data_IF_057543353056
#
_entry.id   IF_057543353056
#
_cell.length_a   1.000
_cell.length_b   1.000
_cell.length_c   1.000
_cell.angle_alpha   90.00
_cell.angle_beta   90.00
_cell.angle_gamma   90.00
#
_symmetry.space_group_name_H-M   'P 1'
#
loop_
_entity.id
_entity.type
_entity.pdbx_description
1 polymer ?
#
# COMPACT_ATOMS: atom_id res chain seq x y z
N UNK A 1 34.75 -5.46 19.73
CA UNK A 1 34.05 -5.74 19.78
C UNK A 1 33.07 -4.79 20.79
N UNK A 2 33.42 -3.24 20.72
CA UNK A 2 32.97 -2.09 20.95
C UNK A 2 31.43 -1.61 20.28
N UNK A 3 30.94 -1.76 19.09
CA UNK A 3 29.91 -1.64 18.70
C UNK A 3 28.78 -2.28 18.94
N UNK A 4 28.24 -3.53 19.21
CA UNK A 4 27.05 -4.17 20.12
C UNK A 4 27.10 -3.61 21.12
N UNK A 5 27.67 -2.49 22.40
CA UNK A 5 27.42 -2.18 23.10
C UNK A 5 26.96 -1.21 23.02
N UNK A 6 27.22 -0.16 21.86
CA UNK A 6 26.16 0.88 21.72
C UNK A 6 25.38 1.22 21.34
N UNK A 7 24.25 -0.09 20.21
CA UNK A 7 23.48 -0.49 19.88
C UNK A 7 22.48 -0.85 21.17
N UNK A 8 22.92 -1.39 21.94
CA UNK A 8 22.21 -2.23 23.22
C UNK A 8 21.77 -0.97 24.05
N UNK A 9 22.64 0.06 24.48
CA UNK A 9 22.52 1.58 25.27
C UNK A 9 21.68 2.36 24.68
N UNK A 10 21.54 2.45 23.21
CA UNK A 10 20.20 3.23 22.19
C UNK A 10 18.99 2.60 22.53
N UNK A 11 18.50 1.13 22.39
CA UNK A 11 17.80 0.53 22.75
C UNK A 11 16.98 0.87 24.61
N UNK A 12 17.91 1.51 25.11
CA UNK A 12 17.64 1.39 26.56
C UNK A 12 17.00 2.74 26.82
N UNK A 13 17.86 4.11 25.87
CA UNK A 13 16.97 4.84 26.21
C UNK A 13 15.92 5.75 25.29
N UNK A 14 15.48 4.70 23.64
CA UNK A 14 13.91 4.48 23.52
C UNK A 14 13.53 3.39 24.03
N UNK A 15 12.82 3.48 24.58
CA UNK A 15 11.46 2.47 25.21
C UNK A 15 10.52 1.99 23.68
N UNK A 16 11.56 0.99 22.81
CA UNK A 16 10.71 0.18 22.07
C UNK A 16 9.52 -0.24 22.27
N UNK A 17 8.43 0.35 21.48
CA UNK A 17 7.12 -0.59 21.73
C UNK A 17 6.93 -0.81 20.99
N UNK A 18 5.58 -1.96 20.86
CA UNK A 18 4.80 -2.68 19.86
C UNK A 18 4.19 -1.26 19.34
N UNK A 19 3.99 -1.36 18.48
CA UNK A 19 3.45 -0.70 17.08
C UNK A 19 1.92 -1.10 16.89
N UNK A 20 1.39 -1.85 17.48
CA UNK A 20 0.21 -2.55 17.79
C UNK A 20 -0.43 -2.29 19.05
N UNK A 21 0.28 -2.52 20.13
CA UNK A 21 -0.84 -2.71 21.50
C UNK A 21 0.34 -1.80 22.33
N UNK A 22 1.62 -0.94 22.12
CA UNK A 22 2.13 -0.33 23.20
C UNK A 22 2.82 -1.02 23.98
N UNK A 23 2.97 -2.40 23.68
CA UNK A 23 3.75 -3.19 24.85
C UNK A 23 5.55 -2.73 24.85
N UNK A 24 5.98 -2.42 25.64
CA UNK A 24 7.02 -2.24 26.35
C UNK A 24 8.36 -3.65 25.81
N UNK A 25 9.61 -3.13 25.49
CA UNK A 25 10.58 -3.78 24.99
C UNK A 25 10.12 -4.71 23.93
N UNK A 26 9.59 -4.31 23.04
CA UNK A 26 9.16 -4.96 21.97
C UNK A 26 9.05 -4.52 20.60
N UNK A 27 9.35 -4.48 19.34
CA UNK A 27 8.91 -3.77 18.32
C UNK A 27 7.78 -4.01 17.62
N UNK A 28 7.22 -5.85 17.29
CA UNK A 28 5.83 -6.26 17.11
C UNK A 28 6.01 -7.52 18.35
N UNK A 29 4.63 -7.94 18.96
CA UNK A 29 4.63 -8.80 19.86
C UNK A 29 3.53 -10.32 19.11
N UNK A 30 4.12 -10.76 19.87
CA UNK A 30 3.27 -12.19 19.55
C UNK A 30 1.88 -12.04 19.43
N UNK A 31 0.95 -11.57 20.43
CA UNK A 31 -0.62 -11.24 20.46
C UNK A 31 -0.78 -10.17 19.11
N UNK A 32 -0.04 -8.89 19.08
CA UNK A 32 -0.52 -8.29 17.65
C UNK A 32 -0.38 -9.41 15.83
N UNK A 33 0.88 -10.09 16.73
CA UNK A 33 0.62 -11.04 15.34
C UNK A 33 -0.01 -11.86 15.01
N UNK A 34 -0.54 -12.67 16.25
CA UNK A 34 -1.99 -13.88 16.28
C UNK A 34 -3.22 -12.78 15.94
N UNK A 35 -3.22 -11.78 16.20
CA UNK A 35 -4.08 -10.54 15.91
C UNK A 35 -4.45 -10.09 14.58
N UNK A 36 -3.48 -9.94 13.85
CA UNK A 36 -3.19 -9.64 12.39
C UNK A 36 -3.90 -10.73 11.72
N UNK A 37 -3.38 -11.95 12.02
CA UNK A 37 -4.17 -13.33 11.05
C UNK A 37 -5.45 -13.66 11.62
N UNK A 38 -6.39 -13.16 12.18
CA UNK A 38 -8.00 -12.62 12.50
C UNK A 38 -8.43 -11.35 11.95
N UNK A 39 -7.51 -11.09 11.00
CA UNK A 39 -7.65 -9.67 10.17
C UNK A 39 -7.62 -9.94 8.64
N UNK A 40 -7.84 -11.48 8.36
CA UNK A 40 -7.72 -12.01 7.24
C UNK A 40 -8.91 -11.82 6.22
N UNK A 41 -9.02 -11.37 5.36
CA UNK A 41 -10.95 -11.26 4.59
C UNK A 41 -11.36 -12.40 4.20
N UNK A 42 -10.33 -13.74 4.34
CA UNK A 42 -10.66 -14.53 3.70
C UNK A 42 -9.14 -16.00 3.92
N UNK A 43 -9.68 -16.90 3.05
CA UNK A 43 -8.44 -18.03 3.17
C UNK A 43 -7.60 -17.42 2.05
N UNK A 44 -7.49 -16.81 1.24
CA UNK A 44 -7.13 -16.03 -0.13
C UNK A 44 -6.96 -14.62 -0.12
N UNK A 45 -6.26 -14.04 -0.57
CA UNK A 45 -6.91 -12.55 -0.71
C UNK A 45 -7.62 -12.09 -1.70
N UNK A 46 -8.70 -11.03 -1.09
CA UNK A 46 -9.77 -10.90 -1.69
C UNK A 46 -9.89 -10.15 -3.21
N UNK A 47 -10.54 -9.99 -3.90
CA UNK A 47 -10.93 -9.21 -4.62
C UNK A 47 -11.67 -7.86 -4.47
N UNK A 48 -11.08 -6.82 -4.32
CA UNK A 48 -11.70 -5.43 -3.52
C UNK A 48 -12.84 -4.96 -4.33
N UNK A 49 -13.89 -4.32 -4.60
CA UNK A 49 -14.59 -3.57 -4.68
C UNK A 49 -15.51 -2.94 -3.99
N UNK A 50 -14.40 -1.27 -4.20
CA UNK A 50 -14.95 -0.24 -3.24
C UNK A 50 -16.43 0.50 -3.99
N UNK A 51 -17.53 0.81 -3.09
CA UNK A 51 -19.15 1.47 -3.43
C UNK A 51 -18.85 3.14 -3.01
N UNK A 52 -19.27 3.49 -4.14
CA UNK A 52 -19.35 3.56 -5.70
C UNK A 52 -17.64 3.02 -6.32
N UNK A 53 -18.06 2.48 -7.11
CA UNK A 53 -16.54 2.03 -8.12
C UNK A 53 -16.39 3.08 -8.56
N UNK A 54 -14.89 3.57 -8.27
CA UNK A 54 -14.03 4.82 -9.41
C UNK A 54 -13.94 4.02 -11.10
N UNK A 55 -14.15 5.23 -11.84
CA UNK A 55 -13.81 4.42 -13.41
C UNK A 55 -12.08 4.37 -13.23
N UNK A 56 -11.94 3.40 -13.89
CA UNK A 56 -10.22 2.82 -14.42
C UNK A 56 -9.24 2.46 -13.01
N UNK A 57 -10.16 2.16 -11.81
CA UNK A 57 -9.96 1.07 -10.83
C UNK A 57 -9.34 -0.27 -11.73
N UNK A 58 -8.05 -0.92 -11.59
CA UNK A 58 -7.54 -1.77 -11.39
C UNK A 58 -8.12 -3.59 -10.77
N UNK A 59 -7.88 -4.64 -10.97
CA UNK A 59 -8.36 -5.50 -10.57
C UNK A 59 -7.41 -5.68 -9.74
N UNK A 60 -8.23 -5.53 -8.53
CA UNK A 60 -7.42 -5.00 -6.79
C UNK A 60 -7.27 -5.94 -5.83
N UNK A 61 -6.32 -6.46 -5.50
CA UNK A 61 -6.32 -7.67 -4.27
C UNK A 61 -5.72 -6.90 -3.00
N UNK A 62 -6.48 -7.34 -1.58
CA UNK A 62 -6.16 -7.03 0.08
C UNK A 62 -6.16 -8.43 0.28
N UNK A 63 -5.29 -8.65 1.32
CA UNK A 63 -5.44 -9.88 2.33
C UNK A 63 -5.60 -9.43 3.71
N UNK A 64 -5.98 -8.06 4.19
CA UNK A 64 -6.35 -7.71 5.80
C UNK A 64 -7.45 -6.76 5.53
N UNK A 65 -8.44 -6.97 6.47
CA UNK A 65 -9.24 -6.12 6.79
C UNK A 65 -8.46 -5.11 7.80
N UNK A 66 -8.76 -3.24 7.45
CA UNK A 66 -7.81 -2.22 8.06
C UNK A 66 -8.50 -1.87 9.21
N UNK A 67 -8.09 -2.59 10.45
CA UNK A 67 -8.94 -2.64 11.57
C UNK A 67 -7.09 -2.49 12.90
N UNK A 68 -7.32 -2.71 13.67
CA UNK A 68 -6.18 -2.81 15.02
C UNK A 68 -5.83 -4.47 15.30
N UNK A 69 -4.82 -4.69 15.32
CA UNK A 69 -3.62 -3.57 15.16
C UNK A 69 -3.06 -2.93 13.98
N UNK A 70 -3.54 -3.87 12.73
CA UNK A 70 -2.61 -3.38 11.34
C UNK A 70 -3.03 -1.66 11.03
N UNK A 71 -4.03 -1.20 11.71
CA UNK A 71 -4.21 0.10 11.16
C UNK A 71 -3.19 0.73 12.33
N UNK A 72 -2.67 0.52 13.55
CA UNK A 72 -1.18 0.74 14.36
C UNK A 72 -0.51 1.30 13.60
N UNK A 73 -0.06 -0.40 13.36
CA UNK A 73 1.14 -0.48 12.75
C UNK A 73 1.27 -0.03 10.78
N UNK A 74 0.23 0.16 10.75
CA UNK A 74 0.27 1.39 9.07
C UNK A 74 0.51 3.14 9.35
N UNK A 75 0.37 3.00 10.51
CA UNK A 75 0.24 4.52 10.82
C UNK A 75 1.55 4.70 11.70
N UNK A 76 1.68 3.98 12.42
CA UNK A 76 3.45 4.03 13.05
C UNK A 76 4.45 3.75 11.72
N UNK A 77 4.39 2.76 10.79
CA UNK A 77 5.20 2.87 9.84
C UNK A 77 5.13 4.12 8.43
N UNK A 78 4.02 4.33 8.57
CA UNK A 78 4.17 5.93 7.84
C UNK A 78 4.86 7.24 8.34
N UNK A 79 4.30 7.29 10.17
CA UNK A 79 4.01 8.55 10.50
C UNK A 79 5.21 8.81 11.62
N UNK A 80 5.46 7.08 11.98
CA UNK A 80 6.79 7.36 13.03
C UNK A 80 7.94 6.77 12.73
N UNK A 81 8.09 6.53 11.35
CA UNK A 81 9.74 6.39 10.91
C UNK A 81 9.84 4.78 11.30
N UNK A 82 8.50 3.59 11.70
CA UNK A 82 9.05 2.51 12.42
C UNK A 82 9.12 1.71 11.01
N UNK A 83 10.45 2.09 9.72
CA UNK A 83 10.50 1.18 8.85
C UNK A 83 11.01 -0.11 8.99
N UNK A 84 10.92 -0.68 10.44
CA UNK A 84 11.22 -2.16 11.26
C UNK A 84 9.59 -3.28 10.59
N UNK A 85 8.61 -2.31 10.62
CA UNK A 85 7.70 -3.06 10.01
C UNK A 85 7.44 -3.62 8.93
N UNK A 86 8.15 -3.19 8.05
CA UNK A 86 8.50 -3.70 6.42
C UNK A 86 8.24 -5.36 6.73
N UNK A 87 9.15 -5.87 7.73
CA UNK A 87 8.95 -6.97 8.39
C UNK A 87 7.45 -7.94 8.33
N UNK A 88 6.72 -6.64 8.58
CA UNK A 88 5.49 -7.36 9.33
C UNK A 88 4.41 -7.27 8.01
N UNK A 89 4.84 -5.42 7.67
CA UNK A 89 3.78 -5.65 6.08
C UNK A 89 4.10 -6.24 4.88
N UNK A 90 5.24 -6.55 4.70
CA UNK A 90 5.77 -6.94 3.57
C UNK A 90 5.14 -8.33 2.92
N UNK A 91 5.32 -9.35 4.16
CA UNK A 91 4.52 -10.68 3.68
C UNK A 91 2.99 -10.55 3.71
N UNK A 92 2.41 -9.80 4.26
CA UNK A 92 1.20 -9.31 3.91
C UNK A 92 0.43 -8.85 2.50
N UNK A 93 1.45 -7.85 2.19
CA UNK A 93 1.26 -7.02 0.68
C UNK A 93 1.49 -8.20 -0.22
N UNK A 94 2.45 -8.98 0.00
CA UNK A 94 3.41 -10.24 -0.87
C UNK A 94 2.06 -11.33 -1.32
N UNK A 95 1.20 -11.62 -0.33
CA UNK A 95 0.22 -12.21 -0.42
C UNK A 95 -1.14 -11.68 -1.67
N UNK A 96 -1.48 -10.55 -1.34
CA UNK A 96 -2.13 -9.83 -2.58
C UNK A 96 -1.95 -9.30 -3.71
N UNK A 97 0.08 -9.59 -3.76
CA UNK A 97 0.65 -9.27 -4.55
C UNK A 97 0.36 -10.74 -5.60
N UNK A 98 0.75 -11.80 -4.93
CA UNK A 98 0.53 -12.80 -5.21
C UNK A 98 -0.37 -13.37 -6.42
N UNK A 99 -1.58 -13.05 -5.40
CA UNK A 99 -2.71 -13.61 -6.16
C UNK A 99 -3.21 -12.34 -7.25
N UNK A 100 -3.22 -10.74 -7.05
CA UNK A 100 -3.34 -9.91 -8.19
C UNK A 100 -2.38 -10.46 -9.51
N UNK A 101 -1.39 -11.25 -9.43
CA UNK A 101 -0.60 -11.73 -10.69
C UNK A 101 -0.94 -13.07 -11.38
N UNK A 102 -1.35 -13.75 -9.82
CA UNK A 102 -1.99 -14.85 -10.97
C UNK A 102 -3.45 -15.01 -11.15
N UNK A 103 -4.08 -14.33 -10.54
CA UNK A 103 -5.37 -13.93 -11.02
C UNK A 103 -5.09 -13.45 -12.26
N UNK A 104 -4.63 -12.76 -12.77
CA UNK A 104 -4.18 -11.80 -14.18
C UNK A 104 -3.79 -12.93 -15.29
N UNK A 105 -2.90 -13.98 -14.91
CA UNK A 105 -2.76 -15.17 -15.88
C UNK A 105 -0.94 -15.08 -15.86
N UNK A 106 -0.40 -14.11 -14.87
CA UNK A 106 0.90 -13.93 -15.76
C UNK A 106 2.22 -14.51 -15.15
N UNK A 107 2.01 -15.30 -14.75
CA UNK A 107 2.83 -16.44 -14.10
C UNK A 107 3.96 -16.70 -13.89
N UNK A 108 4.82 -16.63 -15.47
CA UNK A 108 6.30 -16.33 -15.52
C UNK A 108 6.63 -15.01 -16.25
N UNK A 109 5.59 -14.23 -16.24
CA UNK A 109 6.11 -12.94 -17.30
C UNK A 109 6.99 -11.74 -16.17
N UNK A 110 7.75 -11.08 -16.67
CA UNK A 110 7.95 -9.71 -16.40
C UNK A 110 7.37 -9.04 -15.70
N UNK A 111 7.09 -8.18 -14.49
CA UNK A 111 6.21 -7.75 -13.72
C UNK A 111 7.01 -6.56 -13.22
N UNK A 112 6.54 -5.23 -13.75
CA UNK A 112 6.98 -3.95 -12.89
C UNK A 112 5.68 -3.28 -11.68
N UNK A 113 6.62 -3.54 -10.76
CA UNK A 113 5.97 -3.13 -9.57
C UNK A 113 6.38 -1.75 -9.22
N UNK A 114 5.23 -0.76 -9.64
CA UNK A 114 4.85 0.66 -9.23
C UNK A 114 4.55 0.88 -8.19
N UNK A 115 5.32 1.45 -6.89
CA UNK A 115 4.36 1.75 -5.93
C UNK A 115 3.36 2.75 -5.88
N UNK A 116 2.19 2.89 -5.38
CA UNK A 116 1.29 4.58 -5.35
C UNK A 116 2.53 5.85 -4.84
N UNK A 117 2.20 6.57 -5.37
CA UNK A 117 3.18 7.68 -4.98
C UNK A 117 3.20 8.57 -3.46
N UNK A 118 3.71 8.72 -3.00
CA UNK A 118 3.58 9.20 -1.63
C UNK A 118 2.97 10.76 -1.98
N UNK A 119 2.33 11.86 -1.03
CA UNK A 119 2.03 12.89 -1.15
C UNK A 119 3.51 13.93 -1.29
N UNK A 120 3.70 14.84 -2.13
CA UNK A 120 4.97 15.53 -2.03
C UNK A 120 5.48 16.22 -0.41
N UNK A 121 4.30 16.60 0.16
CA UNK A 121 4.29 16.72 1.53
C UNK A 121 4.76 16.09 2.11
N UNK A 122 4.22 14.67 2.37
CA UNK A 122 4.52 13.40 3.52
C UNK A 122 6.24 13.18 2.76
N UNK A 123 6.71 13.43 1.84
CA UNK A 123 8.07 12.90 1.45
C UNK A 123 8.88 14.16 1.84
N UNK A 124 8.87 15.56 1.86
CA UNK A 124 9.66 16.30 2.57
C UNK A 124 9.56 16.44 3.17
N UNK A 125 8.40 15.94 4.48
CA UNK A 125 8.69 15.43 6.05
C UNK A 125 9.12 14.77 6.65
N UNK A 126 9.19 13.50 5.44
CA UNK A 126 9.63 11.69 6.13
C UNK A 126 11.28 11.96 5.52
N UNK A 127 11.93 12.41 4.15
CA UNK A 127 13.13 12.62 3.56
C UNK A 127 12.66 10.93 2.38
N UNK A 128 11.82 9.89 3.37
CA UNK A 128 11.55 8.53 2.27
C UNK A 128 10.20 8.41 1.81
N UNK A 129 9.83 7.80 0.77
CA UNK A 129 9.14 6.84 0.52
C UNK A 129 8.77 5.56 0.66
N UNK A 130 7.91 5.62 1.80
CA UNK A 130 7.71 4.10 2.77
C UNK A 130 7.34 2.98 2.11
N UNK A 131 6.42 3.01 1.14
CA UNK A 131 5.82 2.12 0.29
C UNK A 131 6.89 1.77 -1.22
N UNK A 132 8.02 2.57 -1.37
CA UNK A 132 8.87 1.73 -2.14
C UNK A 132 9.40 0.99 -1.28
N UNK A 133 9.92 0.88 -0.26
CA UNK A 133 11.01 -0.11 0.81
C UNK A 133 9.78 -1.72 0.66
N UNK A 134 8.27 -1.34 0.57
CA UNK A 134 7.59 -2.57 0.71
C UNK A 134 7.38 -3.13 -0.73
N UNK A 135 7.42 -2.32 -1.62
CA UNK A 135 7.51 -2.58 -3.18
C UNK A 135 9.21 -3.49 -3.48
N UNK A 136 10.21 -3.03 -2.83
CA UNK A 136 11.22 -3.77 -2.95
C UNK A 136 11.21 -5.00 -2.20
N UNK A 137 10.74 -4.91 -1.07
CA UNK A 137 10.90 -5.91 -0.22
C UNK A 137 9.83 -7.56 -1.20
N UNK A 138 8.79 -6.91 -1.80
CA UNK A 138 7.55 -7.49 -3.07
C UNK A 138 8.72 -8.36 -3.51
N UNK A 139 9.44 -7.37 -4.37
CA UNK A 139 10.04 -8.01 -5.74
C UNK A 139 10.60 -9.03 -5.61
N UNK A 140 11.84 -8.53 -4.28
CA UNK A 140 13.29 -9.15 -3.26
C UNK A 140 12.85 -10.54 -3.43
N UNK A 141 11.71 -11.11 -2.98
CA UNK A 141 11.04 -12.46 -1.71
C UNK A 141 10.98 -13.27 -3.03
N UNK A 142 10.59 -12.68 -4.23
CA UNK A 142 10.64 -13.53 -5.51
C UNK A 142 11.95 -14.42 -6.13
N UNK A 143 12.91 -14.34 -5.66
CA UNK A 143 14.30 -14.15 -5.93
C UNK A 143 14.69 -14.63 -7.88
N UNK A 144 13.82 -14.35 -8.46
CA UNK A 144 13.74 -14.77 -10.12
C UNK A 144 14.13 -13.69 -10.85
N UNK A 145 14.48 -12.33 -10.41
CA UNK A 145 14.64 -11.43 -11.23
C UNK A 145 13.96 -10.62 -12.33
N UNK A 146 12.19 -11.38 -11.77
CA UNK A 146 11.05 -10.73 -13.19
C UNK A 146 10.57 -9.84 -12.56
N UNK A 147 10.61 -9.28 -11.66
CA UNK A 147 10.32 -8.19 -10.95
C UNK A 147 10.72 -7.57 -10.29
N UNK A 148 10.54 -6.04 -11.39
CA UNK A 148 11.36 -4.91 -11.09
C UNK A 148 10.43 -3.90 -10.30
N UNK A 149 11.00 -3.46 -9.75
CA UNK A 149 10.40 -1.96 -8.98
C UNK A 149 10.74 -0.85 -9.31
N UNK A 150 9.77 0.04 -10.13
CA UNK A 150 9.61 1.34 -10.59
C UNK A 150 9.05 2.60 -10.42
N UNK A 151 9.51 3.15 -9.15
CA UNK A 151 9.03 4.10 -8.39
C UNK A 151 8.57 5.05 -9.54
N UNK A 152 7.79 5.10 -10.97
CA UNK A 152 7.60 5.63 -11.75
C UNK A 152 6.57 6.77 -11.44
N UNK A 153 5.25 7.12 -11.11
CA UNK A 153 4.45 7.75 -9.71
C UNK A 153 4.79 8.85 -9.82
N UNK A 154 4.54 9.92 -9.84
CA UNK A 154 4.75 11.83 -9.10
C UNK A 154 3.51 12.11 -9.48
N UNK A 155 3.01 13.39 -8.45
CA UNK A 155 2.01 14.01 -8.49
C UNK A 155 2.17 15.17 -9.58
N UNK A 156 1.14 15.18 -10.85
CA UNK A 156 2.02 16.12 -11.81
C UNK A 156 1.24 17.78 -11.68
N UNK A 157 0.18 17.80 -10.74
CA UNK A 157 -0.39 19.06 -10.32
C UNK A 157 0.14 18.88 -8.70
N UNK A 158 0.30 20.25 -8.09
CA UNK A 158 0.26 20.75 -6.44
C UNK A 158 -1.42 20.42 -6.31
N UNK A 159 -1.99 19.41 -5.73
CA UNK A 159 -3.37 19.13 -5.45
C UNK A 159 -3.31 19.93 -3.58
N UNK A 160 -3.64 21.75 -4.02
CA UNK A 160 -4.05 22.36 -3.03
C UNK A 160 -4.79 21.57 -1.72
N UNK A 161 -4.27 21.67 -0.96
CA UNK A 161 -4.90 21.44 0.87
C UNK A 161 -6.05 22.43 0.77
N UNK A 162 -7.35 21.84 0.04
CA UNK A 162 -8.78 22.37 0.23
C UNK A 162 -9.23 21.51 1.05
N UNK A 163 -9.40 22.17 2.33
CA UNK A 163 -10.17 21.67 3.46
C UNK A 163 -11.59 22.40 3.46
N UNK A 164 -12.13 21.47 2.31
CA UNK A 164 -13.66 22.10 1.76
C UNK A 164 -14.52 21.89 0.99
N UNK A 165 -13.86 21.17 -0.31
CA UNK A 165 -14.65 20.67 -1.07
C UNK A 165 -14.86 19.33 -0.44
N UNK A 166 -16.37 19.04 -1.27
CA UNK A 166 -17.01 18.22 -1.38
C UNK A 166 -17.07 17.05 -1.89
N UNK A 167 -17.65 15.38 -1.41
CA UNK A 167 -17.13 14.44 -2.18
C UNK A 167 -16.85 14.53 -3.76
N UNK A 168 -17.91 15.28 -4.50
CA UNK A 168 -18.09 15.02 -5.70
C UNK A 168 -16.67 16.22 -6.68
N UNK A 169 -16.30 16.93 -6.03
CA UNK A 169 -15.54 17.57 -6.31
C UNK A 169 -13.86 17.37 -6.42
N UNK A 170 -13.85 16.41 -4.83
CA UNK A 170 -12.57 15.16 -4.97
C UNK A 170 -12.28 14.71 -5.52
N UNK A 171 -13.57 14.04 -6.49
CA UNK A 171 -13.16 13.49 -7.05
C UNK A 171 -12.87 13.83 -9.07
N UNK A 172 -13.44 15.04 -9.13
CA UNK A 172 -12.88 16.22 -10.31
C UNK A 172 -11.29 16.40 -9.99
N UNK A 173 -11.08 16.49 -8.65
CA UNK A 173 -9.58 17.16 -8.33
C UNK A 173 -8.86 16.35 -8.88
N UNK A 174 -9.04 15.03 -8.44
CA UNK A 174 -8.28 13.86 -8.88
C UNK A 174 -7.78 13.68 -10.16
N UNK A 175 -8.44 13.83 -11.14
CA UNK A 175 -8.67 13.89 -12.26
C UNK A 175 -7.52 14.38 -13.12
N UNK A 176 -6.33 13.86 -13.68
CA UNK A 176 -5.45 13.96 -13.96
C UNK A 176 -3.66 14.60 -12.79
N UNK A 177 -4.26 13.60 -11.59
CA UNK A 177 -3.46 14.36 -10.97
C UNK A 177 -2.09 13.38 -10.37
N UNK A 178 -1.93 12.28 -10.94
CA UNK A 178 -0.55 11.29 -11.68
C UNK A 178 -0.53 11.48 -13.02
N UNK A 179 1.03 11.33 -13.22
CA UNK A 179 1.59 11.19 -14.45
C UNK A 179 3.14 9.95 -14.01
N UNK A 180 3.39 9.34 -15.28
CA UNK A 180 4.82 8.84 -15.34
C UNK A 180 5.72 9.69 -15.57
N UNK A 181 7.04 9.75 -14.63
CA UNK A 181 8.22 10.33 -14.40
C UNK A 181 9.13 10.14 -16.06
N UNK A 182 9.49 11.22 -17.13
CA UNK A 182 10.02 10.45 -18.43
C UNK A 182 11.06 9.64 -18.06
N UNK A 183 11.68 9.20 -17.05
CA UNK A 183 13.22 8.61 -17.11
C UNK A 183 12.50 6.95 -16.94
N UNK A 184 10.90 6.86 -16.36
CA UNK A 184 10.14 5.13 -16.44
C UNK A 184 9.22 4.56 -17.90
N UNK A 185 9.21 6.00 -18.74
CA UNK A 185 8.24 5.77 -19.85
C UNK A 185 8.50 4.43 -20.56
N UNK A 186 9.86 4.35 -20.88
CA UNK A 186 10.50 3.07 -21.29
C UNK A 186 9.87 1.95 -21.14
N UNK A 187 10.61 1.59 -19.32
CA UNK A 187 10.35 0.79 -18.90
C UNK A 187 8.67 0.12 -18.52
N UNK A 188 7.27 1.56 -18.06
CA UNK A 188 6.34 1.18 -18.58
C UNK A 188 6.03 0.38 -19.48
N UNK A 189 6.29 1.28 -20.52
CA UNK A 189 5.47 0.59 -22.15
C UNK A 189 5.43 -0.95 -22.09
N UNK A 190 4.34 -1.33 -23.14
CA UNK A 190 4.32 -2.85 -23.50
C UNK A 190 4.69 -3.51 -21.79
N UNK A 191 4.35 -3.24 -20.76
CA UNK A 191 4.67 -4.04 -19.66
C UNK A 191 3.03 -4.18 -19.10
N UNK A 192 3.44 -5.75 -17.79
CA UNK A 192 2.60 -5.68 -17.27
C UNK A 192 2.93 -4.87 -15.81
N UNK A 193 1.86 -4.25 -15.17
CA UNK A 193 2.12 -3.39 -14.00
C UNK A 193 1.14 -4.34 -12.94
N UNK A 194 2.17 -4.36 -11.58
CA UNK A 194 1.62 -4.96 -10.91
C UNK A 194 1.69 -3.19 -9.56
N UNK A 195 1.02 -2.35 -9.04
CA UNK A 195 0.54 -1.17 -8.69
C UNK A 195 0.00 -1.70 -7.36
N UNK A 196 0.81 -1.21 -6.35
CA UNK A 196 1.42 -1.46 -4.41
C UNK A 196 0.60 -0.24 -3.93
N UNK A 197 -0.25 -0.25 -3.10
CA UNK A 197 -0.59 0.50 -2.01
C UNK A 197 -0.90 -0.22 -0.79
N UNK A 198 -0.33 0.84 0.29
CA UNK A 198 -1.26 0.30 1.24
C UNK A 198 -2.22 -0.16 2.35
N UNK A 199 -3.63 0.74 1.96
CA UNK A 199 -4.67 0.37 2.60
C UNK A 199 -5.68 1.08 1.29
N UNK A 200 -6.30 0.52 0.61
CA UNK A 200 -7.28 0.60 -0.70
C UNK A 200 -8.77 1.25 0.59
N UNK A 201 -9.20 2.72 0.36
CA UNK A 201 -10.28 3.10 0.90
C UNK A 201 -11.24 3.35 0.09
N UNK A 202 -11.06 4.23 -0.65
CA UNK A 202 -12.28 4.32 -1.85
C UNK A 202 -11.90 4.26 -3.39
N UNK A 203 -10.50 3.88 -3.17
CA UNK A 203 -10.20 2.94 -4.27
C UNK A 203 -9.18 4.63 -5.75
N UNK A 204 -9.44 5.51 -5.31
CA UNK A 204 -9.31 6.87 -5.97
C UNK A 204 -8.23 7.02 -6.49
N UNK A 205 -7.01 6.58 -5.72
CA UNK A 205 -5.58 6.81 -5.71
C UNK A 205 -5.12 5.64 -6.88
N UNK A 206 -5.61 4.77 -6.58
CA UNK A 206 -5.23 3.69 -7.93
C UNK A 206 -5.77 3.58 -9.00
N UNK A 207 -7.19 4.08 -8.94
CA UNK A 207 -7.89 4.12 -9.85
C UNK A 207 -6.98 5.72 -10.76
N UNK A 208 -6.62 6.02 -10.55
CA UNK A 208 -5.49 7.68 -10.89
C UNK A 208 -4.38 6.83 -11.76
N UNK A 209 -3.98 6.30 -10.46
CA UNK A 209 -2.26 5.32 -10.71
C UNK A 209 -2.64 4.79 -11.85
N UNK A 210 -3.50 4.05 -12.14
CA UNK A 210 -3.54 3.09 -13.07
C UNK A 210 -4.43 3.84 -14.61
N UNK A 211 -4.95 4.67 -15.04
CA UNK A 211 -4.90 5.77 -15.69
C UNK A 211 -3.90 6.46 -16.28
N UNK A 212 -2.48 7.19 -15.36
CA UNK A 212 -1.25 7.38 -15.19
C UNK A 212 -0.62 6.12 -16.31
N UNK A 213 -0.43 5.34 -16.06
CA UNK A 213 -0.09 4.08 -16.17
C UNK A 213 -0.17 3.66 -17.59
N UNK A 214 -1.67 3.44 -17.91
CA UNK A 214 -2.23 2.94 -18.91
C UNK A 214 -2.02 4.03 -20.15
N UNK A 215 -2.03 5.26 -19.61
CA UNK A 215 -1.51 6.96 -20.74
C UNK A 215 -0.06 6.69 -21.27
N UNK A 216 0.61 6.01 -20.25
CA UNK A 216 2.12 5.84 -20.87
C UNK A 216 2.33 4.38 -21.45
N UNK A 217 1.56 3.64 -21.96
CA UNK A 217 1.28 2.66 -22.62
C UNK A 217 1.64 1.57 -21.83
N UNK A 218 1.20 1.20 -20.33
CA UNK A 218 1.44 -0.20 -19.65
C UNK A 218 0.46 -1.00 -20.14
N UNK A 219 0.94 -2.10 -20.53
CA UNK A 219 -0.16 -3.39 -21.39
C UNK A 219 -1.12 -3.61 -20.85
N UNK A 220 -1.05 -4.16 -19.28
CA UNK A 220 -2.10 -4.75 -18.18
C UNK A 220 -1.54 -3.71 -16.84
N UNK A 221 -2.32 -3.70 -16.25
CA UNK A 221 -2.19 -2.86 -14.67
C UNK A 221 -3.37 -3.79 -14.01
N UNK A 222 -2.61 -4.38 -12.51
CA UNK A 222 -3.59 -4.71 -11.69
C UNK A 222 -2.88 -4.31 -10.72
N UNK A 223 -3.67 -4.49 -9.56
CA UNK A 223 -3.09 -3.95 -7.98
C UNK A 223 -3.41 -4.68 -6.51
N UNK A 224 -2.25 -4.75 -5.88
CA UNK A 224 -2.39 -5.26 -4.40
C UNK A 224 -2.33 -4.31 -3.69
N UNK A 225 -2.98 -4.49 -2.39
CA UNK A 225 -2.83 -3.44 -0.85
C UNK A 225 -2.31 -4.38 -0.03
N UNK A 226 -1.95 -4.30 1.43
CA UNK A 226 -1.75 -4.42 2.71
C UNK A 226 -3.22 -4.65 3.19
N UNK A 227 -4.30 -4.03 3.34
CA UNK A 227 -5.76 -4.36 3.65
C UNK A 227 -6.69 -2.98 2.67
N UNK A 228 -7.81 -3.57 2.90
CA UNK A 228 -9.10 -2.42 2.24
C UNK A 228 -9.87 -2.16 3.89
N UNK A 229 -9.98 -0.79 3.46
CA UNK A 229 -10.82 -0.70 4.77
C UNK A 229 -12.60 -0.99 4.07
N UNK A 230 -12.97 -2.03 5.47
CA UNK A 230 -14.29 -1.99 5.27
C UNK A 230 -15.38 -0.93 5.65
N UNK A 231 -15.79 -0.78 4.44
CA UNK A 231 -17.44 0.54 5.37
C UNK A 231 -18.50 -0.77 6.36
N UNK A 232 -18.36 0.02 7.80
CA UNK A 232 -19.64 -0.69 8.29
C UNK A 232 -20.39 -0.57 7.76
N UNK A 233 -20.98 -1.23 6.89
CA UNK A 233 -22.39 -1.42 6.76
C UNK A 233 -23.72 -0.73 8.52
N UNK A 234 -23.74 0.49 8.71
CA UNK A 234 -24.45 -0.01 9.87
C UNK A 234 -25.84 -0.76 9.77
N UNK A 235 -26.06 -1.55 10.96
CA UNK A 235 -27.24 -2.63 10.66
C UNK A 235 -28.26 -1.69 10.19
N UNK A 236 -28.94 -2.05 8.98
CA UNK A 236 -30.81 -1.75 8.79
C UNK A 236 -31.35 -1.96 9.64
N UNK A 237 -31.92 -1.05 10.59
CA UNK A 237 -32.71 -1.42 11.91
C UNK A 237 -34.03 -1.26 10.87
N UNK A 238 -34.35 -2.22 9.92
CA UNK A 238 -35.53 -2.67 9.38
C UNK A 238 -36.46 -2.16 10.60
N UNK A 239 -37.57 -1.10 10.00
CA UNK A 239 -38.40 -1.08 10.30
C UNK A 239 -39.31 -2.07 10.68
N UNK A 240 -39.83 -2.63 12.28
CA UNK A 240 -40.88 -3.38 12.32
C UNK A 240 -41.67 -2.27 12.78
N UNK A 241 -42.62 -2.26 11.38
CA UNK A 241 -44.15 -1.95 11.44
C UNK A 241 -45.00 -3.40 11.79
#
# INVERSE_FOLDING_TARGET
MPLLLTARLADLVLAVECAGCRRPGVRWCRRCDLALGRLDLGPAPVLVRPRPLPPHLPTTHASLAYADPLRAAVTAWKDADRRDLVSVLGPVLARAADEAVAGAGWGRSRVVVVPAPSSAASVRRRGDAPLEQLARWVAQRRGDGRWQVAPALHHARRVEDQSGLGIGERRRNLGHALAVKPPWLTVIRDCNVLLVDDVVTTGATLAEACRALRRAGALRVVAATVAAAQRHEAPNLGEVG
#
